data_IF_390357286655
#
_entry.id   IF_390357286655
#
_cell.length_a   1.000
_cell.length_b   1.000
_cell.length_c   1.000
_cell.angle_alpha   90.00
_cell.angle_beta   90.00
_cell.angle_gamma   90.00
#
_symmetry.space_group_name_H-M   'P 1'
#
loop_
_entity.id
_entity.type
_entity.pdbx_description
1 polymer ?
#
# COMPACT_ATOMS: atom_id res chain seq x y z
N UNK A 1 -5.86 33.99 -6.11
CA UNK A 1 -6.25 33.23 -7.08
C UNK A 1 -6.22 31.96 -6.84
N UNK A 2 -7.17 31.02 -6.59
CA UNK A 2 -7.15 29.89 -5.87
C UNK A 2 -6.40 29.07 -6.75
N UNK A 3 -5.55 28.16 -6.50
CA UNK A 3 -5.18 27.05 -7.71
C UNK A 3 -5.88 25.94 -8.15
N UNK A 4 -6.20 25.79 -9.58
CA UNK A 4 -7.27 24.94 -10.23
C UNK A 4 -7.14 23.76 -9.22
N UNK A 5 -8.38 23.40 -8.43
CA UNK A 5 -8.20 21.98 -7.86
C UNK A 5 -7.82 20.95 -9.24
N UNK A 6 -7.00 20.47 -8.75
CA UNK A 6 -6.60 19.01 -9.67
C UNK A 6 -7.61 18.03 -9.54
N UNK A 7 -7.84 17.29 -10.83
CA UNK A 7 -8.52 16.12 -10.78
C UNK A 7 -7.50 14.88 -10.02
N UNK A 8 -8.76 13.59 -8.88
CA UNK A 8 -7.57 13.43 -8.02
C UNK A 8 -6.45 12.31 -8.79
N UNK A 9 -6.68 11.49 -9.83
CA UNK A 9 -5.65 11.24 -10.27
C UNK A 9 -4.48 11.92 -10.67
N UNK A 10 -4.60 13.02 -11.03
CA UNK A 10 -3.78 14.35 -11.33
C UNK A 10 -3.00 14.20 -10.07
N UNK A 11 -3.49 14.57 -9.56
CA UNK A 11 -3.05 14.72 -7.55
C UNK A 11 -2.08 13.36 -7.16
N UNK A 12 -2.68 12.93 -7.37
CA UNK A 12 -1.98 11.20 -6.92
C UNK A 12 -0.69 11.19 -7.74
N UNK A 13 -1.03 11.23 -9.32
CA UNK A 13 0.47 11.68 -9.88
C UNK A 13 1.37 12.26 -9.62
N UNK A 14 1.38 13.66 -9.13
CA UNK A 14 2.15 14.36 -8.62
C UNK A 14 2.71 14.13 -6.98
N UNK A 15 1.46 14.02 -6.66
CA UNK A 15 1.48 13.96 -4.80
C UNK A 15 1.99 12.48 -4.62
N UNK A 16 2.02 11.15 -5.52
CA UNK A 16 2.57 10.55 -5.08
C UNK A 16 3.28 9.17 -5.60
N UNK A 17 2.74 8.92 -6.83
CA UNK A 17 3.36 8.37 -7.94
C UNK A 17 4.70 8.76 -8.53
N UNK A 18 5.07 9.87 -8.79
CA UNK A 18 6.00 10.82 -9.35
C UNK A 18 7.13 10.69 -8.06
N UNK A 19 6.70 10.60 -6.99
CA UNK A 19 7.37 10.62 -5.50
C UNK A 19 8.03 9.24 -5.46
N UNK A 20 6.99 8.46 -5.48
CA UNK A 20 7.19 6.76 -5.07
C UNK A 20 8.39 6.21 -5.98
N UNK A 21 8.16 7.04 -7.25
CA UNK A 21 9.33 5.97 -8.50
C UNK A 21 10.56 6.87 -8.28
N UNK A 22 10.40 8.16 -7.64
CA UNK A 22 11.82 9.33 -7.62
C UNK A 22 12.39 8.22 -6.36
N UNK A 23 12.00 8.05 -5.00
CA UNK A 23 12.59 7.51 -4.22
C UNK A 23 12.87 5.75 -3.93
N UNK A 24 12.38 5.15 -5.07
CA UNK A 24 12.02 3.76 -4.89
C UNK A 24 13.19 3.22 -3.89
N UNK A 25 15.03 3.36 -4.54
CA UNK A 25 15.74 2.93 -4.34
C UNK A 25 16.21 3.24 -2.65
N UNK A 26 15.95 4.19 -2.04
CA UNK A 26 15.83 5.12 -1.12
C UNK A 26 15.09 4.22 -0.17
N UNK A 27 13.96 4.37 -0.46
CA UNK A 27 13.27 3.72 0.11
C UNK A 27 13.34 2.32 0.13
N UNK A 28 13.80 1.29 -0.44
CA UNK A 28 13.64 0.19 -0.63
C UNK A 28 14.85 -0.50 0.55
N UNK A 29 16.35 0.56 0.93
CA UNK A 29 17.16 0.00 1.83
C UNK A 29 16.74 0.10 3.18
N UNK A 30 15.49 1.00 3.26
CA UNK A 30 15.49 1.39 4.64
C UNK A 30 13.84 0.49 5.35
N UNK A 31 13.36 -0.28 4.70
CA UNK A 31 12.11 -0.91 5.01
C UNK A 31 12.55 -2.63 4.89
N UNK A 32 12.57 -3.52 6.10
CA UNK A 32 12.99 -5.14 6.09
C UNK A 32 12.22 -5.42 7.10
N UNK A 33 12.00 -5.05 8.23
CA UNK A 33 11.12 -5.98 9.14
C UNK A 33 9.87 -5.84 8.72
N UNK A 34 9.04 -7.45 8.94
CA UNK A 34 7.90 -6.87 8.68
C UNK A 34 6.23 -6.80 9.58
N UNK A 35 5.81 -6.04 9.45
CA UNK A 35 4.58 -5.90 10.67
C UNK A 35 4.09 -7.25 11.07
N UNK A 36 4.01 -7.39 12.43
CA UNK A 36 3.92 -8.42 13.34
C UNK A 36 2.55 -9.15 12.73
N UNK A 37 1.64 -8.34 12.95
CA UNK A 37 0.18 -8.94 12.49
C UNK A 37 0.24 -9.09 10.79
N UNK A 38 0.92 -8.57 10.05
CA UNK A 38 1.39 -9.06 8.52
C UNK A 38 2.12 -10.31 8.39
N UNK A 39 2.86 -10.60 9.76
CA UNK A 39 3.39 -11.64 9.45
C UNK A 39 2.61 -12.94 10.04
N UNK A 40 2.10 -12.63 11.06
CA UNK A 40 0.70 -13.33 11.89
C UNK A 40 -0.49 -13.87 10.34
N UNK A 41 -0.90 -13.01 9.53
CA UNK A 41 -1.65 -13.33 8.57
C UNK A 41 -1.12 -14.15 7.44
N UNK A 42 0.53 -13.87 6.89
CA UNK A 42 1.15 -15.02 5.90
C UNK A 42 1.70 -15.65 6.78
N UNK A 43 1.79 -16.13 7.79
CA UNK A 43 2.18 -17.33 8.04
C UNK A 43 1.06 -18.08 8.40
N UNK A 44 -0.35 -17.97 9.14
CA UNK A 44 -1.23 -18.49 9.05
C UNK A 44 -1.79 -18.99 7.66
N UNK A 45 -1.30 -18.39 7.06
CA UNK A 45 -1.97 -19.37 5.43
C UNK A 45 -1.76 -21.05 5.26
N UNK A 46 -2.14 -21.29 4.88
CA UNK A 46 -2.46 -22.98 4.01
C UNK A 46 -0.82 -23.14 3.13
N UNK A 47 -0.49 -23.85 3.08
CA UNK A 47 0.57 -24.16 1.80
C UNK A 47 -0.30 -24.58 0.90
N UNK A 48 0.50 -23.85 -0.43
CA UNK A 48 -0.49 -23.96 -1.88
C UNK A 48 -1.26 -23.00 -1.99
N UNK A 49 -1.90 -21.78 -1.09
CA UNK A 49 -2.49 -21.07 -1.30
C UNK A 49 -1.78 -19.43 -2.27
N UNK A 50 -2.23 -19.20 -3.59
CA UNK A 50 -2.46 -18.45 -4.37
C UNK A 50 -3.18 -17.06 -3.63
N UNK A 51 -1.80 -16.06 -3.53
CA UNK A 51 -2.44 -14.78 -3.15
C UNK A 51 -1.72 -13.36 -3.70
N UNK A 52 -2.34 -11.96 -3.51
CA UNK A 52 -1.50 -10.74 -4.21
C UNK A 52 -0.94 -10.16 -2.67
N UNK A 53 -0.04 -9.35 -3.79
CA UNK A 53 0.50 -8.33 -2.58
C UNK A 53 0.51 -6.46 -3.39
N UNK A 54 -0.89 -6.11 -2.59
CA UNK A 54 -1.17 -4.77 -4.08
C UNK A 54 -0.72 -3.83 -3.03
N UNK A 55 0.53 -3.24 -4.29
CA UNK A 55 1.28 -2.32 -3.26
C UNK A 55 2.39 -2.81 -2.85
N UNK A 56 2.98 -3.84 -3.50
CA UNK A 56 3.68 -4.53 -2.81
C UNK A 56 5.55 -3.99 -2.10
N UNK A 57 5.53 -3.11 -2.65
CA UNK A 57 6.79 -1.85 -2.81
C UNK A 57 8.39 -3.01 -3.14
N UNK A 58 9.16 -3.26 -2.31
CA UNK A 58 10.13 -3.73 -2.38
C UNK A 58 10.10 -4.79 -2.62
N UNK A 59 8.89 -5.20 -2.47
CA UNK A 59 8.85 -6.89 -1.88
C UNK A 59 8.99 -7.63 -0.54
N UNK A 60 9.05 -6.57 0.26
CA UNK A 60 9.55 -6.88 1.90
C UNK A 60 8.29 -8.20 2.29
N UNK A 61 7.30 -8.19 1.77
CA UNK A 61 6.26 -9.33 2.30
C UNK A 61 6.61 -10.62 1.87
N UNK A 62 7.40 -10.87 0.73
CA UNK A 62 7.06 -11.87 -0.54
C UNK A 62 8.11 -13.23 0.39
N UNK A 63 8.87 -12.45 1.15
CA UNK A 63 10.09 -13.21 2.10
C UNK A 63 9.17 -13.88 3.43
N UNK A 64 8.36 -13.64 3.31
CA UNK A 64 7.63 -14.28 4.86
C UNK A 64 7.30 -15.60 4.94
N UNK A 65 6.32 -16.15 4.17
CA UNK A 65 6.03 -17.54 3.70
C UNK A 65 5.93 -17.88 2.55
N UNK A 66 7.15 -19.00 2.30
CA UNK A 66 7.61 -19.52 1.18
C UNK A 66 6.94 -20.67 1.24
N UNK A 67 5.79 -20.99 1.38
CA UNK A 67 5.03 -22.17 1.20
C UNK A 67 4.15 -22.08 0.09
N UNK A 68 3.59 -20.77 0.24
CA UNK A 68 2.59 -19.72 -1.07
C UNK A 68 3.31 -18.95 -1.86
N UNK A 69 2.22 -18.96 -2.82
CA UNK A 69 2.66 -18.06 -4.01
C UNK A 69 2.14 -16.91 -4.20
N UNK A 70 2.31 -16.05 -4.73
CA UNK A 70 2.21 -14.46 -4.52
C UNK A 70 2.42 -14.24 -5.56
N UNK A 71 1.74 -13.06 -6.19
CA UNK A 71 1.68 -12.38 -7.89
C UNK A 71 1.55 -10.93 -7.26
N UNK A 72 2.60 -10.03 -6.87
CA UNK A 72 2.80 -9.05 -6.10
C UNK A 72 2.38 -7.76 -7.29
N UNK A 73 2.09 -6.39 -7.18
CA UNK A 73 2.10 -5.65 -8.02
C UNK A 73 2.23 -4.36 -7.13
N UNK A 74 2.62 -3.16 -7.61
CA UNK A 74 2.86 -1.72 -7.26
C UNK A 74 2.96 -0.97 -8.42
N UNK A 75 2.19 0.27 -8.40
CA UNK A 75 1.92 1.52 -9.34
C UNK A 75 3.40 2.07 -9.50
N UNK A 76 4.49 1.76 -9.04
CA UNK A 76 5.61 2.06 -8.96
C UNK A 76 6.69 1.21 -10.26
N UNK A 77 7.27 1.66 -11.49
CA UNK A 77 7.95 0.59 -12.26
C UNK A 77 9.18 -0.02 -11.26
N UNK A 78 9.86 1.66 -10.78
CA UNK A 78 11.16 0.76 -10.15
C UNK A 78 11.03 0.16 -9.18
N UNK A 79 10.02 0.31 -8.28
CA UNK A 79 9.62 -0.99 -7.05
C UNK A 79 9.38 -2.47 -7.34
N UNK A 80 8.49 -2.45 -8.63
CA UNK A 80 8.02 -3.22 -9.04
C UNK A 80 9.20 -4.38 -9.26
N UNK A 81 10.16 -4.03 -10.46
CA UNK A 81 11.42 -4.00 -10.42
C UNK A 81 12.09 -5.38 -9.45
N UNK A 82 12.24 -4.01 -8.11
CA UNK A 82 12.71 -4.56 -7.23
C UNK A 82 12.25 -6.07 -6.56
N UNK A 83 11.15 -5.59 -6.38
CA UNK A 83 10.40 -7.02 -6.28
C UNK A 83 9.93 -7.84 -6.60
N UNK A 84 10.34 -8.37 -8.23
CA UNK A 84 10.72 -9.09 -8.96
C UNK A 84 11.97 -9.98 -8.78
N UNK A 85 12.70 -9.35 -7.93
CA UNK A 85 14.17 -10.26 -8.16
C UNK A 85 13.67 -11.30 -6.59
N UNK A 86 12.78 -11.18 -6.08
CA UNK A 86 12.32 -12.06 -4.98
C UNK A 86 11.40 -13.61 -5.35
N UNK A 87 11.93 -14.59 -5.58
CA UNK A 87 11.77 -15.74 -5.96
C UNK A 87 11.13 -16.35 -5.14
N UNK A 88 10.12 -17.51 -5.08
CA UNK A 88 9.55 -17.70 -6.35
C UNK A 88 8.35 -16.60 -6.60
N UNK A 89 8.06 -15.89 -6.12
CA UNK A 89 7.29 -14.90 -6.62
C UNK A 89 7.41 -14.13 -8.21
N UNK A 90 6.10 -13.60 -8.11
CA UNK A 90 5.84 -12.60 -9.44
C UNK A 90 5.58 -11.08 -9.34
N UNK A 91 6.20 -10.31 -9.88
CA UNK A 91 5.85 -8.92 -9.47
C UNK A 91 5.65 -8.17 -10.98
N UNK A 92 4.74 -7.33 -10.86
CA UNK A 92 3.89 -6.93 -11.96
C UNK A 92 4.02 -5.15 -11.74
N UNK A 93 3.31 -4.23 -12.82
CA UNK A 93 3.26 -3.12 -12.71
C UNK A 93 2.08 -2.53 -13.16
N UNK A 94 1.56 -2.56 -11.58
CA UNK A 94 -0.19 -2.17 -11.91
C UNK A 94 -0.77 -0.65 -10.85
N UNK A 95 -2.17 -0.57 -11.12
CA UNK A 95 -2.56 0.56 -10.62
C UNK A 95 -3.51 -0.33 -9.56
N UNK A 96 -3.92 0.00 -8.37
CA UNK A 96 -4.78 -0.90 -7.17
C UNK A 96 -6.43 -0.26 -7.22
N UNK A 97 -7.02 0.67 -8.58
CA UNK A 97 -7.99 0.79 -9.16
C UNK A 97 -8.31 -0.35 -10.60
N UNK A 98 -7.45 -0.50 -10.72
CA UNK A 98 -7.10 -1.32 -11.59
C UNK A 98 -7.12 -2.77 -12.13
N UNK A 99 -6.87 -3.47 -11.16
CA UNK A 99 -5.53 -4.76 -11.45
C UNK A 99 -6.30 -5.50 -12.03
N UNK A 100 -5.48 -6.14 -12.78
CA UNK A 100 -5.31 -6.59 -13.95
C UNK A 100 -5.88 -8.47 -13.74
N UNK A 101 -6.25 -8.25 -12.45
CA UNK A 101 -6.49 -10.11 -12.37
C UNK A 101 -7.94 -9.88 -11.36
N UNK A 102 -8.77 -8.41 -11.27
CA UNK A 102 -10.12 -8.37 -10.89
C UNK A 102 -10.87 -7.82 -12.28
N UNK A 103 -12.02 -7.96 -12.35
CA UNK A 103 -13.27 -7.12 -13.26
C UNK A 103 -13.45 -8.31 -14.29
N UNK A 104 -13.37 -9.78 -13.78
CA UNK A 104 -14.01 -10.30 -15.52
C UNK A 104 -15.20 -10.88 -14.63
N UNK A 105 -16.32 -11.83 -15.56
CA UNK A 105 -17.95 -11.90 -15.28
C UNK A 105 -17.42 -13.35 -14.55
N UNK A 106 -16.78 -13.80 -13.87
CA UNK A 106 -16.37 -14.78 -12.92
C UNK A 106 -16.04 -14.48 -11.12
N UNK A 107 -15.98 -15.57 -10.82
CA UNK A 107 -15.39 -15.73 -9.05
C UNK A 107 -14.40 -15.23 -8.85
N UNK A 108 -13.78 -14.09 -8.01
CA UNK A 108 -12.40 -14.21 -8.13
C UNK A 108 -11.61 -15.07 -7.58
N UNK A 109 -10.11 -15.45 -7.57
CA UNK A 109 -9.35 -16.61 -7.93
C UNK A 109 -8.16 -16.49 -6.97
N UNK A 110 -8.09 -15.58 -5.92
CA UNK A 110 -7.24 -15.56 -5.04
C UNK A 110 -7.98 -16.04 -3.69
N UNK A 111 -6.75 -16.75 -2.88
CA UNK A 111 -7.27 -17.48 -1.63
C UNK A 111 -7.14 -16.08 -0.73
N UNK A 112 -6.12 -15.01 -1.20
CA UNK A 112 -5.48 -14.07 -0.03
C UNK A 112 -5.24 -12.69 -0.61
N UNK A 113 -4.87 -11.85 -0.06
CA UNK A 113 -4.21 -10.84 -0.64
C UNK A 113 -4.13 -9.16 0.64
N UNK A 114 -2.88 -8.92 0.13
CA UNK A 114 -2.01 -8.02 1.41
C UNK A 114 -2.16 -7.06 0.64
N UNK A 115 -2.62 -5.40 1.52
CA UNK A 115 -2.51 -4.39 0.95
C UNK A 115 -1.87 -3.68 2.18
N UNK A 116 -0.86 -2.90 2.28
CA UNK A 116 0.21 -3.20 3.29
C UNK A 116 0.44 -1.34 2.93
N UNK A 117 -0.26 -0.06 3.67
CA UNK A 117 0.46 1.20 3.55
C UNK A 117 0.17 1.25 2.56
N UNK A 118 -0.78 1.27 1.63
CA UNK A 118 -1.53 1.71 -0.28
C UNK A 118 -2.20 2.41 0.04
N UNK A 119 -3.97 1.88 0.49
CA UNK A 119 -4.88 2.82 -0.02
C UNK A 119 -5.14 4.14 0.76
N UNK A 120 -4.01 4.44 1.62
CA UNK A 120 -4.15 5.70 2.08
C UNK A 120 -3.50 7.32 0.95
N UNK A 121 -3.13 6.68 0.26
CA UNK A 121 -2.20 7.05 -0.91
C UNK A 121 -3.35 7.79 -2.06
N UNK A 122 -4.53 7.53 -1.62
CA UNK A 122 -5.76 7.62 -2.78
C UNK A 122 -6.48 9.10 -1.84
N UNK A 123 -6.64 9.75 -2.63
CA UNK A 123 -6.33 11.06 -2.71
C UNK A 123 -8.50 11.62 -2.32
N UNK A 124 -9.20 11.27 -2.34
CA UNK A 124 -10.68 10.81 -2.02
C UNK A 124 -11.09 9.52 -1.76
N UNK A 125 -12.11 9.98 -0.94
CA UNK A 125 -12.86 8.89 -0.42
C UNK A 125 -13.57 7.64 -1.26
N UNK A 126 -14.01 7.84 -2.21
CA UNK A 126 -14.29 7.18 -3.09
C UNK A 126 -13.35 6.07 -4.12
N UNK A 127 -12.53 6.99 -4.56
CA UNK A 127 -10.80 5.88 -4.47
C UNK A 127 -10.46 5.12 -3.35
N UNK A 128 -10.57 5.77 -2.45
CA UNK A 128 -9.87 4.56 -1.45
C UNK A 128 -10.98 3.51 -1.37
N UNK A 129 -12.33 3.56 -1.27
CA UNK A 129 -13.31 2.78 -1.59
C UNK A 129 -12.99 2.21 -2.76
N UNK A 130 -12.91 2.52 -3.80
CA UNK A 130 -12.88 1.57 -5.41
C UNK A 130 -11.93 0.73 -5.29
N UNK A 131 -10.68 1.18 -4.35
CA UNK A 131 -8.97 0.25 -4.33
C UNK A 131 -9.59 -0.91 -3.19
N UNK A 132 -10.63 -0.83 -2.32
CA UNK A 132 -10.79 -1.92 -1.28
C UNK A 132 -11.83 -3.16 -2.13
N UNK A 133 -12.66 -2.05 -3.15
CA UNK A 133 -13.26 -3.13 -3.81
C UNK A 133 -12.74 -3.91 -4.88
N UNK A 134 -11.64 -3.49 -5.39
CA UNK A 134 -11.13 -3.91 -6.76
C UNK A 134 -10.29 -5.05 -6.10
N UNK A 135 -9.84 -4.92 -4.84
CA UNK A 135 -9.05 -6.50 -3.65
C UNK A 135 -9.98 -7.32 -3.68
N UNK A 136 -10.83 -6.77 -3.36
CA UNK A 136 -12.26 -7.88 -2.69
C UNK A 136 -12.88 -8.22 -3.99
N UNK A 137 -12.77 -8.03 -5.48
CA UNK A 137 -13.11 -8.73 -6.07
C UNK A 137 -12.26 -9.71 -6.98
N UNK A 138 -10.87 -9.71 -6.33
CA UNK A 138 -9.65 -10.98 -6.62
C UNK A 138 -10.00 -12.04 -5.58
N UNK A 139 -10.57 -11.89 -4.78
CA UNK A 139 -10.70 -13.30 -4.01
C UNK A 139 -12.04 -14.23 -4.03
N UNK A 140 -11.48 -15.39 -3.87
CA UNK A 140 -12.32 -16.20 -3.75
C UNK A 140 -13.23 -16.19 -2.96
N UNK A 141 -14.80 -16.77 -2.93
CA UNK A 141 -15.38 -16.84 -1.68
C UNK A 141 -14.67 -17.51 -0.65
N UNK A 142 -14.93 -16.90 0.63
CA UNK A 142 -14.20 -17.63 2.11
C UNK A 142 -12.40 -16.55 1.68
N UNK A 143 -11.65 -16.17 0.58
CA UNK A 143 -11.03 -15.62 0.50
C UNK A 143 -10.64 -14.37 1.57
N UNK A 144 -9.43 -13.86 2.08
CA UNK A 144 -9.30 -13.14 3.04
C UNK A 144 -8.19 -11.89 2.27
N UNK A 145 -8.53 -10.70 2.52
CA UNK A 145 -7.63 -9.54 2.65
C UNK A 145 -6.88 -8.91 3.81
N UNK A 146 -5.89 -8.46 4.01
CA UNK A 146 -5.70 -7.94 5.26
C UNK A 146 -5.39 -6.47 4.83
N UNK A 147 -5.67 -5.53 4.59
CA UNK A 147 -5.52 -4.03 4.70
C UNK A 147 -5.23 -3.30 5.85
N UNK A 148 -3.80 -2.49 5.52
CA UNK A 148 -3.18 -2.02 6.90
C UNK A 148 -3.41 -0.19 6.34
N UNK A 149 -3.08 0.36 7.42
CA UNK A 149 -3.09 2.27 7.04
C UNK A 149 -2.73 2.72 8.07
N UNK A 150 -2.03 4.09 7.97
CA UNK A 150 -1.87 4.78 8.29
C UNK A 150 -2.76 5.53 9.58
N UNK A 151 -3.00 5.45 10.72
CA UNK A 151 -3.67 6.22 11.87
C UNK A 151 -3.86 7.57 12.19
N UNK A 152 -4.67 8.14 12.26
CA UNK A 152 -4.59 9.66 12.67
C UNK A 152 -4.32 9.83 14.33
N UNK A 153 -4.44 9.18 14.89
CA UNK A 153 -4.42 9.00 16.75
C UNK A 153 -3.18 8.09 16.84
N UNK A 154 -1.91 9.30 16.77
CA UNK A 154 -0.37 8.70 16.65
C UNK A 154 0.34 9.38 17.83
N UNK A 155 -0.71 9.75 18.33
CA UNK A 155 -0.37 10.92 19.82
C UNK A 155 0.91 11.05 20.26
N UNK A 156 2.02 9.89 20.48
CA UNK A 156 3.16 9.28 21.18
C UNK A 156 4.06 9.35 19.72
N UNK A 157 3.50 9.21 18.36
CA UNK A 157 4.36 9.59 17.17
C UNK A 157 5.60 10.40 17.38
N UNK A 158 6.23 10.88 16.52
CA UNK A 158 7.53 11.41 16.44
C UNK A 158 6.29 12.98 15.45
N UNK A 159 5.54 12.36 15.15
CA UNK A 159 4.70 13.09 14.04
C UNK A 159 2.87 14.07 15.22
N UNK A 160 2.95 13.30 16.22
CA UNK A 160 1.73 13.66 17.17
C UNK A 160 0.91 14.18 17.23
N UNK A 161 0.36 13.33 15.50
CA UNK A 161 -1.05 13.70 14.96
C UNK A 161 -1.83 13.08 16.27
N UNK A 162 -3.25 13.40 16.03
CA UNK A 162 -3.96 12.92 16.93
C UNK A 162 -5.47 13.73 16.78
N UNK A 163 -7.06 13.03 17.31
CA UNK A 163 -7.92 13.44 17.62
C UNK A 163 -8.23 14.47 16.96
N UNK A 164 -8.95 15.17 15.92
CA UNK A 164 -9.09 16.79 16.41
C UNK A 164 -7.87 17.40 14.71
N UNK A 165 -6.45 17.11 14.33
CA UNK A 165 -5.88 17.06 13.08
C UNK A 165 -6.87 16.97 11.95
N UNK A 166 -5.99 17.69 10.88
CA UNK A 166 -6.53 16.80 9.63
C UNK A 166 -6.00 15.73 9.08
N UNK A 167 -7.10 14.78 8.35
CA UNK A 167 -6.63 13.57 7.93
C UNK A 167 -6.04 13.59 6.62
N UNK A 168 -5.88 14.86 5.98
CA UNK A 168 -4.98 14.89 4.61
C UNK A 168 -4.07 15.37 5.09
N UNK A 169 -2.82 14.70 4.65
CA UNK A 169 -1.14 15.79 4.89
C UNK A 169 -0.32 15.09 4.05
N UNK A 170 0.29 16.06 3.89
CA UNK A 170 1.91 16.34 2.91
C UNK A 170 2.75 15.66 4.17
N UNK A 171 3.85 14.62 3.77
CA UNK A 171 4.70 13.88 4.47
C UNK A 171 5.49 14.35 3.71
N UNK A 172 6.74 14.61 4.65
CA UNK A 172 8.23 15.12 3.93
C UNK A 172 8.99 13.49 4.09
N UNK A 173 9.80 13.23 2.95
CA UNK A 173 10.93 12.65 2.51
C UNK A 173 11.98 13.19 2.31
N UNK A 174 12.94 13.06 3.42
CA UNK A 174 14.16 13.62 2.80
C UNK A 174 15.42 12.47 2.19
N UNK A 175 15.84 12.85 0.88
CA UNK A 175 16.99 12.02 0.52
C UNK A 175 17.98 12.85 0.63
N UNK A 176 19.10 11.89 0.81
CA UNK A 176 20.61 12.85 1.15
C UNK A 176 21.13 12.21 0.49
N UNK A 177 21.35 12.71 -0.99
CA UNK A 177 22.95 12.21 -1.89
C UNK A 177 24.25 12.78 -1.41
N UNK A 178 24.84 11.99 -0.86
CA UNK A 178 26.40 12.31 -0.67
C UNK A 178 27.36 12.79 -1.76
N UNK A 179 28.50 12.86 -1.13
CA UNK A 179 29.32 13.07 -2.25
C UNK A 179 29.74 12.67 -3.77
N UNK A 180 29.82 12.41 -4.82
CA UNK A 180 29.87 12.29 -5.71
C UNK A 180 31.01 12.54 -6.81
N UNK A 181 31.58 11.56 -7.48
CA UNK A 181 32.66 12.04 -8.08
C UNK A 181 32.36 12.03 -9.75
N UNK A 182 32.16 13.50 -10.05
CA UNK A 182 32.10 14.01 -10.90
C UNK A 182 33.30 13.26 -12.23
N UNK A 183 32.44 12.88 -13.75
CA UNK A 183 33.49 12.69 -14.57
C UNK A 183 34.94 13.56 -14.84
N UNK A 184 34.71 14.79 -14.40
CA UNK A 184 35.84 15.36 -14.65
C UNK A 184 36.64 15.94 -13.37
N UNK A 185 36.72 15.15 -12.57
CA UNK A 185 37.26 14.71 -11.01
C UNK A 185 37.15 15.77 -10.07
N UNK A 186 35.49 16.49 -10.12
CA UNK A 186 35.24 17.28 -9.32
C UNK A 186 34.32 16.28 -8.38
N UNK A 187 34.15 16.67 -7.26
CA UNK A 187 33.19 16.16 -5.86
C UNK A 187 32.02 17.00 -5.77
N UNK A 188 31.15 16.43 -6.49
CA UNK A 188 29.59 17.41 -5.91
C UNK A 188 29.24 17.09 -4.11
N UNK A 189 28.85 18.62 -4.22
CA UNK A 189 28.40 18.61 -2.96
C UNK A 189 27.13 18.05 -2.41
N UNK A 190 26.63 17.84 -1.25
CA UNK A 190 25.91 17.01 -0.48
C UNK A 190 24.91 17.85 -0.99
N UNK A 191 23.91 16.70 -1.53
CA UNK A 191 22.44 17.67 -1.61
C UNK A 191 21.40 16.95 -0.98
N UNK A 192 20.40 18.02 -0.35
CA UNK A 192 19.46 17.31 0.48
C UNK A 192 18.17 17.63 -0.19
N UNK A 193 17.36 16.62 -0.83
CA UNK A 193 16.11 16.97 -1.60
C UNK A 193 14.79 16.20 -0.30
N UNK A 194 13.95 17.28 -0.30
CA UNK A 194 12.78 16.96 0.32
C UNK A 194 11.61 16.47 -0.72
N UNK A 195 10.84 15.91 -0.95
CA UNK A 195 9.53 14.95 -1.25
C UNK A 195 8.45 15.42 -0.36
N UNK A 196 7.41 16.13 -0.67
CA UNK A 196 6.41 15.70 0.00
C UNK A 196 5.17 14.99 -0.85
N UNK A 197 4.92 13.64 0.28
CA UNK A 197 3.89 12.90 0.05
C UNK A 197 2.48 13.02 0.45
N UNK A 198 1.75 12.73 -0.01
CA UNK A 198 0.19 12.98 0.15
C UNK A 198 -0.36 11.44 0.99
N UNK A 199 -0.63 11.78 2.01
CA UNK A 199 -1.61 10.53 3.25
C UNK A 199 -2.60 11.46 3.51
N UNK A 200 -3.73 9.64 3.49
CA UNK A 200 -5.01 10.43 4.05
C UNK A 200 -4.43 9.26 5.29
N UNK A 201 -5.20 10.21 6.70
CA UNK A 201 -4.60 9.52 8.18
C UNK A 201 -5.62 8.74 8.46
N UNK A 202 -5.79 7.78 8.19
CA UNK A 202 -7.56 6.91 8.95
C UNK A 202 -7.56 7.25 10.42
N UNK A 203 -8.92 7.75 10.64
CA UNK A 203 -9.19 7.57 12.13
C UNK A 203 -9.93 6.40 12.56
N UNK A 204 -10.06 5.84 13.63
CA UNK A 204 -10.70 4.89 14.16
C UNK A 204 -12.46 4.58 13.52
N UNK A 205 -12.57 3.46 13.04
CA UNK A 205 -13.82 2.98 12.40
C UNK A 205 -13.94 2.85 10.73
N UNK A 206 -12.66 3.85 10.65
CA UNK A 206 -13.23 4.65 8.77
C UNK A 206 -12.97 2.97 8.08
N UNK A 207 -11.54 2.33 8.29
CA UNK A 207 -11.06 1.41 7.41
C UNK A 207 -12.65 0.52 7.43
N UNK A 208 -12.98 0.20 8.59
CA UNK A 208 -14.29 -0.54 8.63
C UNK A 208 -15.23 -0.20 8.10
N UNK A 209 -15.50 0.94 7.80
CA UNK A 209 -16.78 1.33 6.92
C UNK A 209 -16.12 1.62 5.36
N UNK A 210 -14.91 1.69 5.42
CA UNK A 210 -14.68 1.65 4.29
C UNK A 210 -14.87 0.36 3.20
N UNK A 211 -14.77 -0.76 4.00
CA UNK A 211 -14.74 -1.95 3.94
C UNK A 211 -15.78 -2.20 3.23
N UNK A 212 -17.05 -2.36 4.70
CA UNK A 212 -18.34 -2.54 4.07
C UNK A 212 -19.05 -1.63 2.47
N UNK A 213 -18.78 -0.71 2.62
CA UNK A 213 -18.97 0.83 1.58
C UNK A 213 -18.59 -0.03 0.46
N UNK A 214 -17.24 -1.14 0.15
CA UNK A 214 -16.74 -1.44 -0.99
C UNK A 214 -17.15 -2.90 -1.33
N UNK A 215 -18.50 -3.26 -0.54
CA UNK A 215 -19.37 -4.79 -0.66
C UNK A 215 -18.78 -5.70 0.31
N UNK A 216 -17.63 -5.54 0.97
CA UNK A 216 -16.94 -6.62 2.12
C UNK A 216 -17.30 -6.83 3.46
N UNK A 217 -16.90 -7.61 3.96
CA UNK A 217 -17.45 -7.92 5.76
C UNK A 217 -15.76 -8.25 6.03
N UNK A 218 -16.06 -7.13 7.08
CA UNK A 218 -14.60 -7.52 8.57
C UNK A 218 -14.78 -8.62 8.78
N UNK A 219 -13.85 -9.33 8.78
CA UNK A 219 -13.54 -10.30 9.58
C UNK A 219 -12.89 -10.38 11.60
N UNK A 220 -11.80 -9.57 11.19
CA UNK A 220 -11.23 -8.67 12.41
C UNK A 220 -10.10 -7.47 12.04
N UNK A 221 -10.42 -6.63 12.97
CA UNK A 221 -9.98 -5.43 12.69
C UNK A 221 -8.57 -5.26 13.97
N UNK A 222 -7.73 -4.45 14.53
CA UNK A 222 -6.84 -3.62 15.07
C UNK A 222 -6.05 -2.73 14.89
N UNK A 223 -5.69 -2.10 15.58
CA UNK A 223 -4.44 -1.12 15.88
C UNK A 223 -3.12 -1.95 16.09
N UNK A 224 -2.06 -1.50 15.14
CA UNK A 224 -0.97 -1.67 15.22
C UNK A 224 -0.14 -0.35 15.20
N UNK A 225 1.09 0.30 15.98
CA UNK A 225 2.19 0.80 15.69
C UNK A 225 1.94 2.17 15.13
N UNK A 226 0.78 2.91 15.39
CA UNK A 226 0.39 3.77 14.62
C UNK A 226 -0.55 3.69 13.33
N UNK A 227 -1.17 2.65 13.20
CA UNK A 227 -2.05 1.97 11.99
C UNK A 227 -3.19 1.20 12.20
N UNK A 228 -4.01 1.64 11.39
CA UNK A 228 -5.31 0.72 11.70
C UNK A 228 -5.37 -0.45 10.78
N UNK A 229 -5.60 -1.63 11.05
CA UNK A 229 -5.45 -2.67 10.30
C UNK A 229 -6.65 -3.31 10.25
N UNK A 230 -7.54 -4.33 9.13
CA UNK A 230 -8.21 -4.84 8.94
C UNK A 230 -8.38 -6.23 8.26
N UNK A 231 -8.76 -7.54 8.33
CA UNK A 231 -8.80 -8.48 7.84
C UNK A 231 -10.59 -8.66 7.06
N UNK A 232 -11.01 -8.27 5.80
CA UNK A 232 -11.82 -8.46 5.45
C UNK A 232 -12.49 -9.43 4.54
N UNK A 233 -13.36 -9.84 3.94
CA UNK A 233 -13.44 -11.06 3.21
C UNK A 233 -14.74 -10.37 2.34
N UNK A 234 -15.06 -10.67 1.08
CA UNK A 234 -16.17 -10.30 -0.40
C UNK A 234 -17.36 -10.80 0.31
N UNK A 235 -18.73 -10.50 0.47
CA UNK A 235 -19.58 -10.75 1.16
C UNK A 235 -19.76 -11.63 -0.22
N UNK A 236 -21.05 -13.12 0.64
CA UNK A 236 -21.88 -13.87 -0.17
C UNK A 236 -22.01 -13.30 -0.72
N UNK A 237 -22.17 -13.73 -1.98
CA UNK A 237 -23.19 -13.55 -3.23
C UNK A 237 -24.58 -14.01 -2.83
N UNK A 238 -25.67 -13.10 -2.79
CA UNK A 238 -27.13 -13.40 -2.41
C UNK A 238 -27.85 -15.01 -3.45
N UNK A 239 -27.71 -15.84 -2.71
CA UNK A 239 -28.41 -17.14 -3.06
C UNK A 239 -29.94 -16.92 -3.39
#
# INVERSE_FOLDING_TARGET
MAEPTLKPEAYEEQHVHEVYEQIASHFSQTRYKPWPIVNEFLLGLEAGSVGLDVGCGNGKYLTVNQDVFIVASDRSTNLAKIAAQHQPHSAVVADNLSLPHGGGAGAGRFDFAISIAVVHHLSTPERRTAAIGAILECLKAGGQALIYVWALEQKTSRRGWDEGHEQDVMVPWVMKTGKQQLPDGEVSEPKETTYQRYYHLYKSGELEENIRSAGGQVVKSGYEKDNWWAIATPNSAPT
#
